data_IF_258934006759
#
_entry.id   IF_258934006759
#
_cell.length_a   1.000
_cell.length_b   1.000
_cell.length_c   1.000
_cell.angle_alpha   90.00
_cell.angle_beta   90.00
_cell.angle_gamma   90.00
#
_symmetry.space_group_name_H-M   'P 1'
#
loop_
_entity.id
_entity.type
_entity.pdbx_description
1 polymer ?
#
# COMPACT_ATOMS: atom_id res chain seq x y z
N UNK A 1 -13.64 21.17 -7.41
CA UNK A 1 -12.85 20.46 -8.31
C UNK A 1 -12.44 19.03 -8.34
N UNK A 2 -12.76 18.23 -9.16
CA UNK A 2 -12.02 16.94 -9.04
C UNK A 2 -10.68 16.98 -8.83
N UNK A 3 -10.12 15.87 -8.25
CA UNK A 3 -8.51 15.94 -7.67
C UNK A 3 -7.93 14.24 -7.62
N UNK A 4 -6.82 13.91 -8.03
CA UNK A 4 -6.71 12.43 -7.89
C UNK A 4 -5.67 12.77 -6.70
N UNK A 5 -5.51 11.93 -5.32
CA UNK A 5 -4.73 11.96 -4.23
C UNK A 5 -3.32 11.07 -4.84
N UNK A 6 -2.56 11.41 -5.33
CA UNK A 6 -0.99 10.89 -5.86
C UNK A 6 -0.49 9.99 -4.45
N UNK A 7 -0.59 9.48 -3.27
CA UNK A 7 -0.12 9.34 -2.27
C UNK A 7 -0.48 9.75 -1.13
N UNK A 8 -1.10 8.49 -0.41
CA UNK A 8 -2.59 8.19 0.67
C UNK A 8 -2.13 6.84 1.34
N UNK A 9 -2.04 7.00 2.33
CA UNK A 9 -2.11 5.70 3.11
C UNK A 9 -3.44 5.60 4.32
N UNK A 10 -4.42 4.81 3.37
CA UNK A 10 -5.88 4.78 3.64
C UNK A 10 -6.40 3.55 4.78
N UNK A 11 -4.83 2.46 4.91
CA UNK A 11 -5.02 1.27 5.58
C UNK A 11 -4.62 2.15 7.10
N UNK A 12 -4.37 3.43 7.16
CA UNK A 12 -4.19 4.13 8.48
C UNK A 12 -5.02 5.05 8.64
N UNK A 13 -6.10 5.66 7.80
CA UNK A 13 -7.15 6.41 7.77
C UNK A 13 -8.59 5.16 8.55
N UNK A 14 -9.03 6.33 9.06
CA UNK A 14 -10.64 6.15 9.22
C UNK A 14 -11.73 5.86 7.90
N UNK A 15 -12.48 5.47 8.13
CA UNK A 15 -13.73 5.47 7.17
C UNK A 15 -14.66 7.29 7.04
N UNK A 16 -14.28 8.15 7.63
CA UNK A 16 -14.57 9.33 8.18
C UNK A 16 -13.57 10.19 6.82
N UNK A 17 -12.31 9.88 6.65
CA UNK A 17 -11.31 10.14 5.94
C UNK A 17 -12.17 9.94 4.90
N UNK A 18 -12.36 9.07 4.25
CA UNK A 18 -12.93 9.00 2.74
C UNK A 18 -14.32 9.93 2.86
N UNK A 19 -15.20 9.85 3.42
CA UNK A 19 -16.03 10.74 3.52
C UNK A 19 -15.29 12.51 3.14
N UNK A 20 -14.92 12.56 4.03
CA UNK A 20 -14.02 13.98 3.59
C UNK A 20 -13.42 14.26 2.17
N UNK A 21 -12.67 13.01 1.76
CA UNK A 21 -11.75 13.46 0.55
C UNK A 21 -13.26 12.94 -0.42
N UNK A 22 -14.11 12.14 -0.49
CA UNK A 22 -15.27 12.57 -1.50
C UNK A 22 -15.86 13.86 -1.08
N UNK A 23 -16.14 14.23 0.08
CA UNK A 23 -16.73 15.75 -0.22
C UNK A 23 -15.95 16.68 -1.03
N UNK A 24 -14.74 16.93 -0.42
CA UNK A 24 -13.60 17.61 -1.25
C UNK A 24 -13.41 17.62 -2.72
N UNK A 25 -13.83 16.35 -3.17
CA UNK A 25 -13.39 16.03 -4.74
C UNK A 25 -12.69 14.91 -5.17
N UNK A 26 -12.25 14.01 -4.09
CA UNK A 26 -11.05 13.36 -4.22
C UNK A 26 -12.33 12.32 -5.23
N UNK A 27 -11.54 11.94 -6.58
CA UNK A 27 -12.49 10.84 -6.84
C UNK A 27 -11.34 9.77 -7.50
N UNK A 28 -10.03 10.15 -7.39
CA UNK A 28 -9.16 8.57 -7.49
C UNK A 28 -7.69 8.73 -6.33
N UNK A 29 -7.58 7.50 -5.51
CA UNK A 29 -6.49 7.83 -4.86
C UNK A 29 -5.07 6.76 -5.19
N UNK A 30 -3.86 6.65 -4.64
CA UNK A 30 -2.80 6.04 -5.10
C UNK A 30 -2.48 5.78 -3.69
N UNK A 31 -2.25 4.18 -3.16
CA UNK A 31 -1.72 3.82 -1.68
C UNK A 31 -0.66 3.08 -1.88
N UNK A 32 0.64 3.82 -1.72
CA UNK A 32 1.69 2.78 -1.55
C UNK A 32 1.78 1.87 -0.26
N UNK A 33 2.26 0.42 -0.69
CA UNK A 33 2.30 -0.45 0.72
C UNK A 33 3.43 0.22 1.81
N UNK A 34 3.54 0.82 3.01
CA UNK A 34 4.36 1.69 3.72
C UNK A 34 4.42 0.32 5.07
N UNK A 35 5.15 1.27 6.02
CA UNK A 35 5.78 0.93 7.19
C UNK A 35 4.41 0.96 8.18
N UNK A 36 3.59 -0.23 8.62
CA UNK A 36 2.53 -0.22 10.05
C UNK A 36 3.11 0.50 11.36
N UNK A 37 4.14 0.81 11.84
CA UNK A 37 4.50 1.13 13.10
C UNK A 37 5.65 0.05 14.09
N UNK A 38 5.36 -1.01 12.93
CA UNK A 38 5.99 -2.20 13.51
C UNK A 38 6.49 -3.21 12.29
N UNK A 39 7.63 -3.98 12.65
CA UNK A 39 8.04 -5.13 11.38
C UNK A 39 7.22 -6.08 11.71
N UNK A 40 7.28 -6.74 9.88
CA UNK A 40 6.06 -7.79 9.77
C UNK A 40 7.11 -8.68 10.43
N UNK A 41 6.44 -9.90 11.01
CA UNK A 41 7.67 -10.99 11.13
C UNK A 41 7.37 -12.19 10.70
N UNK A 42 7.00 -12.02 9.03
CA UNK A 42 6.79 -13.03 8.64
C UNK A 42 6.13 -12.82 6.52
N UNK A 43 6.73 -13.26 5.83
CA UNK A 43 5.95 -13.49 4.81
C UNK A 43 4.63 -12.85 4.63
N UNK A 44 3.74 -14.27 5.31
CA UNK A 44 2.44 -13.93 5.96
C UNK A 44 2.07 -12.59 5.72
N UNK A 45 2.35 -12.29 6.94
CA UNK A 45 1.95 -10.77 7.56
C UNK A 45 1.83 -9.93 6.14
N UNK A 46 2.97 -9.86 5.23
CA UNK A 46 2.85 -9.29 4.07
C UNK A 46 1.83 -9.59 3.20
N UNK A 47 1.51 -10.75 3.21
CA UNK A 47 0.42 -11.57 1.96
C UNK A 47 -0.44 -10.97 2.30
N UNK A 48 -0.76 -11.05 3.89
CA UNK A 48 -1.86 -10.33 4.30
C UNK A 48 -2.59 -9.09 3.92
N UNK A 49 -1.70 -7.89 4.17
CA UNK A 49 -1.10 -7.17 4.16
C UNK A 49 -1.69 -6.28 2.48
N UNK A 50 -1.08 -7.16 1.88
CA UNK A 50 -1.02 -7.00 0.82
C UNK A 50 -2.78 -7.72 -0.86
N UNK A 51 -3.21 -8.38 0.54
CA UNK A 51 -5.11 -8.80 0.37
C UNK A 51 -5.64 -7.41 0.75
N UNK A 52 -5.56 -6.95 1.91
CA UNK A 52 -6.01 -5.39 2.50
C UNK A 52 -5.95 -4.71 1.63
N UNK A 53 -5.01 -4.46 1.11
CA UNK A 53 -4.82 -3.33 -0.35
C UNK A 53 -5.17 -3.48 -1.47
N UNK A 54 -5.43 -4.76 -2.15
CA UNK A 54 -5.82 -5.13 -3.19
C UNK A 54 -7.31 -5.76 -2.99
N UNK A 55 -7.66 -5.81 -1.65
CA UNK A 55 -9.30 -5.86 -2.29
C UNK A 55 -10.18 -5.35 -1.21
N UNK A 56 -9.78 -5.27 0.43
CA UNK A 56 -10.69 -4.32 1.38
C UNK A 56 -10.33 -2.70 1.01
N UNK A 57 -9.30 -1.61 0.94
CA UNK A 57 -9.22 -0.58 0.60
C UNK A 57 -9.66 -0.31 -0.41
N UNK A 58 -9.98 -0.91 -1.96
CA UNK A 58 -10.69 -0.78 -3.02
C UNK A 58 -12.12 -0.90 -2.67
N UNK A 59 -12.53 -1.80 -1.64
CA UNK A 59 -14.14 -1.94 -1.92
C UNK A 59 -14.23 -0.79 -0.68
N UNK A 60 -13.33 -0.44 0.25
CA UNK A 60 -13.70 0.62 1.36
C UNK A 60 -13.98 2.06 0.49
N UNK A 61 -12.41 2.07 -0.51
CA UNK A 61 -12.66 3.46 -0.92
C UNK A 61 -14.25 3.92 -2.23
N UNK A 62 -14.65 2.31 -3.06
CA UNK A 62 -16.01 1.95 -3.61
C UNK A 62 -17.09 2.98 -2.81
N UNK A 63 -17.05 2.47 -1.84
CA UNK A 63 -18.59 2.98 -1.06
C UNK A 63 -18.36 4.82 -1.08
N UNK A 64 -17.72 5.35 -1.28
CA UNK A 64 -17.83 6.63 -1.50
C UNK A 64 -17.31 7.44 -3.06
N UNK A 65 -17.79 6.40 -3.83
CA UNK A 65 -17.34 6.50 -5.46
C UNK A 65 -15.45 7.14 -5.63
N UNK A 66 -14.89 6.46 -4.58
CA UNK A 66 -13.04 7.07 -4.98
C UNK A 66 -12.86 5.69 -5.67
N UNK A 67 -12.09 5.77 -6.48
CA UNK A 67 -10.90 4.83 -7.37
C UNK A 67 -9.77 4.96 -6.66
N UNK A 68 -9.30 3.43 -6.03
CA UNK A 68 -8.34 3.14 -5.54
C UNK A 68 -7.19 2.24 -6.20
N UNK A 69 -5.75 3.09 -6.16
CA UNK A 69 -5.04 2.23 -6.69
C UNK A 69 -3.72 1.87 -5.43
N UNK A 70 -2.71 1.19 -5.73
CA UNK A 70 -1.76 0.58 -4.73
C UNK A 70 -0.53 0.16 -5.46
N UNK A 71 0.89 0.41 -4.53
CA UNK A 71 1.93 -0.29 -5.08
C UNK A 71 2.18 -0.90 -4.22
N UNK A 72 2.84 -1.99 -4.57
CA UNK A 72 3.39 -3.26 -3.34
C UNK A 72 4.34 -2.92 -3.39
N UNK A 73 5.08 -3.31 -1.73
CA UNK A 73 6.47 -3.16 -1.66
C UNK A 73 6.88 -3.83 -0.13
N UNK A 74 8.52 -4.14 -0.01
CA UNK A 74 9.14 -4.08 1.39
C UNK A 74 9.75 -2.44 1.52
N UNK A 75 9.11 -2.07 2.92
CA UNK A 75 9.49 -0.56 3.41
C UNK A 75 11.44 -0.99 3.63
N UNK A 76 11.37 -0.10 3.71
CA UNK A 76 13.12 -0.03 3.96
C UNK A 76 13.68 0.18 4.86
N UNK A 77 13.00 0.22 6.18
CA UNK A 77 13.19 -0.15 7.65
C UNK A 77 13.30 -1.92 7.69
N UNK A 78 11.86 -2.68 6.99
CA UNK A 78 11.95 -4.16 6.92
C UNK A 78 12.69 -4.48 6.22
N UNK A 79 13.37 -3.93 4.89
CA UNK A 79 14.11 -4.37 4.13
C UNK A 79 15.61 -4.69 5.19
N UNK A 80 15.63 -4.68 6.08
CA UNK A 80 17.02 -4.85 6.46
C UNK A 80 16.98 -6.21 6.95
N UNK A 81 15.81 -7.06 7.01
CA UNK A 81 15.97 -8.03 7.40
C UNK A 81 15.80 -8.94 5.64
N UNK A 82 17.23 -9.31 5.13
CA UNK A 82 17.32 -9.68 3.71
C UNK A 82 16.56 -10.87 3.32
N UNK A 83 16.58 -11.89 4.25
CA UNK A 83 15.47 -13.02 3.89
C UNK A 83 14.41 -12.86 3.83
N UNK A 84 13.80 -12.12 4.82
CA UNK A 84 12.17 -12.21 4.75
C UNK A 84 12.07 -11.06 3.63
N UNK A 85 12.96 -10.33 3.28
CA UNK A 85 12.55 -9.21 2.01
C UNK A 85 12.77 -10.66 0.47
N UNK A 86 13.69 -11.32 0.95
CA UNK A 86 13.57 -12.30 -0.42
C UNK A 86 12.27 -12.86 -0.38
N UNK A 87 12.12 -13.53 0.40
CA UNK A 87 10.27 -14.11 0.72
C UNK A 87 9.44 -13.22 0.29
N UNK A 88 9.46 -11.68 0.68
CA UNK A 88 8.15 -10.94 0.39
C UNK A 88 8.50 -10.89 -1.38
N UNK A 89 9.94 -10.84 -2.00
CA UNK A 89 9.98 -10.11 -3.48
C UNK A 89 9.61 -11.43 -4.16
N UNK A 90 9.58 -12.71 -3.53
CA UNK A 90 9.33 -14.05 -4.37
C UNK A 90 7.86 -14.14 -4.28
N UNK A 91 6.79 -13.31 -3.37
CA UNK A 91 5.44 -13.79 -3.20
C UNK A 91 4.80 -12.28 -3.97
N UNK A 92 5.57 -11.42 -4.56
CA UNK A 92 4.69 -10.23 -5.20
C UNK A 92 4.36 -10.72 -6.29
N UNK A 93 4.64 -11.95 -7.46
CA UNK A 93 3.72 -12.31 -8.03
C UNK A 93 2.57 -12.72 -8.03
N UNK A 94 2.08 -13.10 -6.83
CA UNK A 94 0.22 -13.49 -6.94
C UNK A 94 -0.34 -12.45 -6.67
N UNK A 95 0.23 -10.72 -6.78
CA UNK A 95 -0.76 -9.55 -6.57
C UNK A 95 -0.27 -8.85 -7.67
N UNK A 96 0.77 -8.78 -8.35
CA UNK A 96 1.09 -7.27 -9.25
C UNK A 96 0.35 -7.39 -10.60
N UNK A 97 -0.16 -8.37 -10.89
CA UNK A 97 -1.33 -8.26 -12.04
C UNK A 97 -2.76 -8.21 -11.79
N UNK A 98 -2.96 -7.84 -10.57
CA UNK A 98 -4.02 -7.46 -10.24
C UNK A 98 -4.69 -6.19 -10.54
N UNK A 99 -5.77 -5.82 -10.88
CA UNK A 99 -6.12 -4.65 -11.45
C UNK A 99 -5.98 -3.47 -10.68
N UNK A 100 -5.95 -3.06 -9.79
CA UNK A 100 -5.91 -1.67 -8.71
C UNK A 100 -4.33 -1.80 -8.66
N UNK A 101 -3.74 -2.74 -9.17
CA UNK A 101 -1.81 -2.56 -8.75
C UNK A 101 -1.26 -1.84 -9.74
N UNK A 102 -0.48 -0.65 -9.54
CA UNK A 102 0.02 0.43 -10.27
C UNK A 102 1.30 -0.23 -10.57
N UNK A 103 2.02 -1.06 -9.70
CA UNK A 103 3.47 -1.53 -9.57
C UNK A 103 3.91 -1.72 -8.39
N UNK A 104 5.20 -1.45 -7.97
CA UNK A 104 6.46 -1.40 -7.26
C UNK A 104 6.44 0.11 -6.56
N UNK A 105 6.12 0.66 -4.96
CA UNK A 105 6.24 1.96 -4.81
C UNK A 105 6.34 2.07 -2.96
N UNK A 106 6.85 3.41 -2.63
CA UNK A 106 7.14 3.53 -1.36
C UNK A 106 8.82 2.77 -0.98
N UNK A 107 9.22 3.36 -1.75
CA UNK A 107 11.07 2.74 -2.68
C UNK A 107 12.12 3.53 -1.39
N UNK A 108 13.14 3.31 -0.80
CA UNK A 108 14.03 4.27 -0.52
C UNK A 108 15.52 3.13 0.26
N UNK A 109 15.89 4.22 0.91
CA UNK A 109 16.89 4.32 1.47
C UNK A 109 16.63 4.31 2.92
N UNK A 110 17.02 3.71 3.81
CA UNK A 110 16.67 4.02 5.22
C UNK A 110 18.17 4.23 6.10
N UNK A 111 19.22 3.18 6.34
CA UNK A 111 20.35 3.31 6.99
C UNK A 111 21.46 4.27 6.05
N UNK A 112 21.38 4.22 4.88
CA UNK A 112 22.62 4.26 3.72
C UNK A 112 23.46 3.40 4.01
N UNK A 113 23.55 2.48 4.62
CA UNK A 113 25.00 1.76 5.07
C UNK A 113 25.19 1.02 3.66
N UNK A 114 26.46 0.09 4.00
CA UNK A 114 27.17 -0.28 2.77
C UNK A 114 27.02 -2.01 3.47
N UNK A 115 25.89 -2.70 1.97
CA UNK A 115 25.87 -4.22 2.38
C UNK A 115 26.82 -4.25 1.81
#
# INVERSE_FOLDING_TARGET
MDYIDPHIHMVSRTTDDYATLARMGCVAMSEPAFWAGYDRGSVDGFRDYFRQLTETEPARAAQYGIQHFTWLCINAKEAENVSLSREVIAMIPEFIDKPNVLGIGEIGLNKNTKN
#
